data_IF_764639849426
#
_entry.id   IF_764639849426
#
_cell.length_a   1.000
_cell.length_b   1.000
_cell.length_c   1.000
_cell.angle_alpha   90.00
_cell.angle_beta   90.00
_cell.angle_gamma   90.00
#
_symmetry.space_group_name_H-M   'P 1'
#
loop_
_entity.id
_entity.type
_entity.pdbx_description
1 polymer ?
#
# COMPACT_ATOMS: atom_id res chain seq x y z
N UNK A 1 6.64 -18.22 23.69
CA UNK A 1 6.63 -18.04 22.17
C UNK A 1 4.84 -18.63 22.22
N UNK A 2 3.78 -17.71 21.76
CA UNK A 2 2.49 -18.09 21.03
C UNK A 2 2.36 -18.22 19.97
N UNK A 3 1.84 -19.38 19.45
CA UNK A 3 1.58 -19.06 17.94
C UNK A 3 -0.08 -19.33 17.94
N UNK A 4 -0.59 -18.82 16.18
CA UNK A 4 -1.74 -19.04 16.32
C UNK A 4 -1.69 -19.63 14.62
N UNK A 5 -2.71 -20.06 14.20
CA UNK A 5 -3.19 -20.02 12.88
C UNK A 5 -4.67 -20.48 12.37
N UNK A 6 -5.19 -20.02 11.30
CA UNK A 6 -5.79 -19.71 10.70
C UNK A 6 -6.12 -19.79 9.22
N UNK A 7 -7.34 -20.10 8.64
CA UNK A 7 -7.26 -20.51 7.11
C UNK A 7 -9.05 -19.80 6.69
N UNK A 8 -9.11 -18.70 5.55
CA UNK A 8 -10.37 -18.18 5.16
C UNK A 8 -10.57 -18.40 3.54
N UNK A 9 -11.45 -18.68 3.36
CA UNK A 9 -11.97 -18.92 1.96
C UNK A 9 -12.34 -17.83 1.40
N UNK A 10 -11.87 -17.13 0.21
CA UNK A 10 -12.69 -16.15 -0.68
C UNK A 10 -13.43 -16.63 -1.52
N UNK A 11 -14.43 -16.35 -2.20
CA UNK A 11 -15.84 -16.42 -3.22
C UNK A 11 -15.10 -15.63 -4.46
N UNK A 12 -13.58 -15.23 -4.38
CA UNK A 12 -13.14 -14.48 -5.34
C UNK A 12 -11.81 -15.12 -6.18
N UNK A 13 -11.59 -15.04 -7.78
CA UNK A 13 -10.98 -15.50 -8.15
C UNK A 13 -9.12 -14.56 -7.36
N UNK A 14 -8.19 -16.08 -7.49
CA UNK A 14 -7.03 -15.26 -6.53
C UNK A 14 -6.30 -13.88 -7.25
N UNK A 15 -6.01 -13.66 -8.46
CA UNK A 15 -5.97 -12.42 -9.10
C UNK A 15 -6.81 -11.08 -8.37
N UNK A 16 -8.10 -11.34 -8.41
CA UNK A 16 -8.94 -10.00 -7.81
C UNK A 16 -8.09 -9.58 -6.38
N UNK A 17 -8.57 -11.08 -5.45
CA UNK A 17 -7.65 -11.09 -4.05
C UNK A 17 -6.27 -10.28 -3.65
N UNK A 18 -5.66 -10.81 -4.88
CA UNK A 18 -4.13 -10.57 -4.78
C UNK A 18 -4.06 -8.98 -4.78
N UNK A 19 -4.86 -8.97 -6.20
CA UNK A 19 -5.03 -7.16 -6.11
C UNK A 19 -5.50 -6.24 -4.81
N UNK A 20 -6.63 -6.60 -4.34
CA UNK A 20 -7.14 -6.35 -3.24
C UNK A 20 -6.00 -6.15 -1.84
N UNK A 21 -5.02 -7.36 -1.72
CA UNK A 21 -5.02 -7.25 -0.69
C UNK A 21 -3.18 -6.19 -1.03
N UNK A 22 -2.91 -5.96 -2.21
CA UNK A 22 -1.77 -4.51 -2.20
C UNK A 22 -2.14 -3.31 -2.28
N UNK A 23 -3.79 -3.24 -2.37
CA UNK A 23 -4.74 -1.78 -2.01
C UNK A 23 -5.62 -1.94 -0.91
N UNK A 24 -5.29 -3.06 0.15
CA UNK A 24 -6.03 -2.76 1.38
C UNK A 24 -6.18 -1.53 2.11
N UNK A 25 -4.95 -0.48 1.93
CA UNK A 25 -5.28 0.32 2.46
C UNK A 25 -5.22 1.82 1.73
N UNK A 26 -6.13 3.18 2.34
CA UNK A 26 -6.72 3.01 3.42
C UNK A 26 -7.74 2.35 3.29
N UNK A 27 -8.56 1.71 4.51
CA UNK A 27 -9.84 1.66 4.35
C UNK A 27 -10.13 1.64 6.08
N UNK A 28 -11.64 1.70 6.23
CA UNK A 28 -12.26 2.04 7.74
C UNK A 28 -11.88 1.17 8.94
N UNK A 29 -12.00 -0.30 8.39
CA UNK A 29 -11.33 -1.27 9.32
C UNK A 29 -10.08 -1.00 10.02
N UNK A 30 -9.24 -0.27 9.00
CA UNK A 30 -7.42 -0.45 9.18
C UNK A 30 -7.39 1.18 9.85
N UNK A 31 -7.91 1.67 10.17
CA UNK A 31 -7.81 2.92 11.07
C UNK A 31 -6.78 3.61 11.60
N UNK A 32 -6.16 2.56 12.10
CA UNK A 32 -4.79 2.50 12.61
C UNK A 32 -3.27 2.50 12.02
N UNK A 33 -3.85 2.61 10.50
CA UNK A 33 -2.40 2.18 9.79
C UNK A 33 -2.40 4.05 9.23
N UNK A 34 -1.58 4.34 9.69
CA UNK A 34 -1.18 6.15 9.05
C UNK A 34 -0.39 6.15 7.53
N UNK A 35 0.26 5.19 7.48
CA UNK A 35 1.53 5.27 5.85
C UNK A 35 1.52 3.88 5.76
N UNK A 36 2.02 3.59 4.11
CA UNK A 36 2.47 2.39 3.69
C UNK A 36 2.79 3.19 2.38
N UNK A 37 3.93 2.76 2.48
CA UNK A 37 5.00 2.92 1.54
C UNK A 37 6.28 2.02 0.89
N UNK A 38 5.82 1.83 -0.37
CA UNK A 38 6.85 0.70 -1.51
C UNK A 38 8.45 1.60 -0.95
N UNK A 39 8.91 0.69 -0.35
CA UNK A 39 10.67 0.65 -0.22
C UNK A 39 11.92 0.28 -1.08
N UNK A 40 11.31 -1.02 -1.88
CA UNK A 40 11.75 -1.88 -3.09
C UNK A 40 10.80 -2.71 -3.58
N UNK A 41 10.75 -2.68 -5.15
CA UNK A 41 10.18 -3.73 -5.81
C UNK A 41 11.05 -4.13 -6.56
N UNK A 42 10.99 -5.74 -7.32
CA UNK A 42 11.50 -5.84 -8.11
C UNK A 42 11.27 -7.43 -8.80
N UNK A 43 11.42 -7.78 -9.94
CA UNK A 43 11.14 -9.05 -10.82
C UNK A 43 12.11 -9.95 -11.14
N UNK A 44 11.64 -11.60 -10.06
CA UNK A 44 12.99 -12.17 -9.83
C UNK A 44 13.13 -12.60 -10.87
N UNK A 45 14.56 -13.55 -11.64
CA UNK A 45 14.47 -14.52 -12.42
C UNK A 45 14.03 -14.99 -12.89
N UNK A 46 12.73 -15.56 -11.66
CA UNK A 46 11.84 -17.29 -12.03
C UNK A 46 10.52 -16.18 -12.54
N UNK A 47 10.13 -14.86 -12.98
CA UNK A 47 9.20 -13.78 -12.82
C UNK A 47 8.49 -13.96 -11.74
N UNK A 48 8.72 -14.21 -10.21
CA UNK A 48 8.03 -13.44 -9.36
C UNK A 48 7.98 -12.20 -8.65
N UNK A 49 7.15 -10.92 -8.49
CA UNK A 49 7.06 -10.16 -8.36
C UNK A 49 7.36 -9.96 -6.38
N UNK A 50 8.64 -9.37 -6.23
CA UNK A 50 8.88 -9.28 -4.86
C UNK A 50 8.54 -7.80 -4.77
N UNK A 51 8.43 -7.93 -3.23
CA UNK A 51 7.84 -6.10 -2.61
C UNK A 51 8.56 -6.02 -1.30
N UNK A 52 9.13 -4.91 -0.97
CA UNK A 52 9.02 -4.38 0.83
C UNK A 52 8.15 -3.25 0.91
N UNK A 53 7.40 -3.10 1.77
CA UNK A 53 6.76 -2.00 2.38
C UNK A 53 7.11 -1.90 3.48
N UNK A 54 6.77 -0.61 3.78
CA UNK A 54 7.49 0.08 5.37
C UNK A 54 5.97 0.48 5.56
N UNK A 55 5.45 0.18 6.87
CA UNK A 55 3.90 0.24 7.62
C UNK A 55 4.30 0.93 8.87
N UNK A 56 3.30 2.54 8.73
CA UNK A 56 3.61 2.87 10.19
C UNK A 56 2.09 2.42 10.79
N UNK A 57 2.20 2.15 11.72
CA UNK A 57 0.44 1.95 13.05
C UNK A 57 0.71 2.85 14.34
N UNK A 58 -0.71 3.03 14.44
CA UNK A 58 -0.72 3.87 15.62
C UNK A 58 -0.90 2.47 16.36
N UNK A 59 -0.70 2.34 17.58
CA UNK A 59 -0.67 1.55 18.99
C UNK A 59 -1.58 2.40 20.13
N UNK A 60 -1.20 1.13 21.12
CA UNK A 60 -1.93 1.55 22.64
C UNK A 60 -0.96 1.00 23.46
N UNK A 61 -0.50 0.89 24.86
CA UNK A 61 -0.12 0.10 26.11
C UNK A 61 -1.24 -0.05 26.39
N UNK A 62 -1.46 -1.45 26.89
CA UNK A 62 -2.55 -1.87 27.89
C UNK A 62 -2.21 -1.75 29.55
N UNK A 63 -3.34 -1.50 29.86
CA UNK A 63 -3.16 -0.52 31.30
C UNK A 63 -2.20 -1.51 32.50
N UNK A 64 -2.15 -2.30 32.24
CA UNK A 64 -1.32 -3.24 32.96
C UNK A 64 0.43 -2.95 32.47
N UNK A 65 0.63 -2.16 31.41
CA UNK A 65 1.67 -2.22 31.02
C UNK A 65 2.86 -1.08 32.22
N UNK A 66 3.78 -1.48 32.84
CA UNK A 66 4.60 -0.41 33.27
C UNK A 66 4.83 0.86 32.75
N UNK A 67 4.71 2.09 33.59
CA UNK A 67 4.94 3.54 32.85
C UNK A 67 6.31 3.60 32.27
N UNK A 68 6.69 4.06 31.01
CA UNK A 68 7.63 4.20 30.45
C UNK A 68 8.74 3.37 30.08
N UNK A 69 8.23 2.06 30.03
CA UNK A 69 8.56 1.20 29.05
C UNK A 69 8.63 0.93 27.36
N UNK A 70 7.95 1.93 26.91
CA UNK A 70 7.60 2.23 25.27
C UNK A 70 7.22 4.00 25.49
N UNK A 71 8.29 4.33 24.63
CA UNK A 71 7.97 6.23 24.34
C UNK A 71 7.36 6.41 23.54
N UNK A 72 6.78 5.92 22.44
CA UNK A 72 5.88 6.15 21.60
C UNK A 72 5.03 4.65 20.97
N UNK A 73 3.96 4.80 21.30
CA UNK A 73 2.80 3.93 20.94
C UNK A 73 2.75 3.38 19.57
N UNK A 74 3.23 4.52 18.46
CA UNK A 74 3.43 3.96 17.24
C UNK A 74 4.28 2.81 17.19
N UNK A 75 4.57 2.12 16.17
CA UNK A 75 5.17 0.85 15.65
C UNK A 75 5.33 1.05 14.06
N UNK A 76 6.52 0.90 13.43
CA UNK A 76 7.13 -0.01 12.08
C UNK A 76 6.90 -1.13 11.90
N UNK A 77 6.52 -1.39 10.89
CA UNK A 77 6.49 -2.73 10.36
C UNK A 77 6.99 -3.23 9.10
N UNK A 78 7.71 -4.05 9.16
CA UNK A 78 8.26 -4.25 7.68
C UNK A 78 7.40 -5.46 6.84
N UNK A 79 6.83 -5.14 5.92
CA UNK A 79 5.98 -6.47 4.73
C UNK A 79 7.26 -6.60 3.64
N UNK A 80 6.74 -7.86 3.53
CA UNK A 80 8.27 -8.68 2.78
C UNK A 80 6.73 -9.64 1.82
N UNK A 81 6.72 -9.17 0.60
CA UNK A 81 5.77 -9.89 -0.21
C UNK A 81 6.45 -10.72 -1.59
N UNK A 82 6.12 -11.81 -1.75
CA UNK A 82 6.31 -12.41 -3.51
C UNK A 82 4.67 -12.53 -3.96
N UNK A 83 5.05 -12.52 -5.10
CA UNK A 83 3.71 -12.79 -6.34
C UNK A 83 4.50 -13.54 -7.13
N UNK A 84 3.92 -14.56 -7.01
CA UNK A 84 3.95 -15.77 -8.16
C UNK A 84 2.68 -15.84 -9.25
N UNK A 85 2.69 -14.80 -10.19
CA UNK A 85 1.81 -14.79 -11.25
C UNK A 85 1.47 -16.13 -12.01
N UNK A 86 2.56 -17.03 -12.40
CA UNK A 86 2.21 -18.89 -12.70
C UNK A 86 1.33 -19.74 -11.57
N UNK A 87 2.42 -19.88 -10.31
CA UNK A 87 1.49 -20.73 -9.21
C UNK A 87 0.20 -19.71 -8.65
N UNK A 88 -0.23 -18.55 -9.06
CA UNK A 88 -1.24 -17.94 -8.43
C UNK A 88 -0.92 -17.82 -6.96
N UNK A 89 -0.04 -17.62 -6.61
CA UNK A 89 0.12 -17.19 -5.15
C UNK A 89 0.49 -15.95 -4.53
N UNK A 90 0.42 -15.65 -3.55
CA UNK A 90 1.33 -14.49 -2.46
C UNK A 90 1.43 -14.99 -1.70
N UNK A 91 2.89 -14.94 -1.11
CA UNK A 91 3.51 -15.06 0.14
C UNK A 91 3.86 -13.74 0.49
N UNK A 92 3.28 -13.36 2.15
CA UNK A 92 3.49 -12.43 2.51
C UNK A 92 4.19 -12.54 3.70
N UNK A 93 4.92 -11.49 4.53
CA UNK A 93 5.80 -11.93 5.90
C UNK A 93 6.07 -10.32 6.75
N UNK A 94 4.77 -10.18 7.21
CA UNK A 94 4.90 -8.76 8.23
C UNK A 94 6.12 -9.37 9.64
N UNK A 95 6.12 -8.41 9.62
CA UNK A 95 6.91 -7.93 11.30
C UNK A 95 7.21 -6.61 11.90
N UNK A 96 7.55 -6.17 13.04
CA UNK A 96 7.84 -5.01 13.35
C UNK A 96 9.19 -4.87 14.00
N UNK A 97 9.51 -3.74 13.59
CA UNK A 97 11.08 -3.23 13.52
C UNK A 97 11.43 -2.80 14.69
N UNK A 98 10.36 -1.96 15.04
CA UNK A 98 10.45 -1.31 16.58
C UNK A 98 9.75 -2.29 17.81
N UNK A 99 10.03 -1.81 19.33
CA UNK A 99 9.58 -2.46 20.41
C UNK A 99 9.66 -4.36 20.30
N UNK A 100 10.88 -4.93 19.73
CA UNK A 100 11.03 -6.31 19.52
C UNK A 100 11.38 -7.14 20.36
N UNK A 101 12.32 -6.20 21.93
CA UNK A 101 12.43 -6.71 22.93
C UNK A 101 10.97 -6.88 23.82
N UNK A 102 10.07 -5.71 24.01
CA UNK A 102 8.98 -5.89 24.33
C UNK A 102 7.92 -7.23 24.19
N UNK A 103 7.82 -7.20 22.35
CA UNK A 103 7.03 -8.62 22.09
C UNK A 103 7.40 -8.17 20.21
N UNK A 104 7.84 -9.49 19.43
CA UNK A 104 8.05 -9.42 18.52
C UNK A 104 7.04 -10.42 17.97
N UNK A 105 6.90 -9.97 16.89
CA UNK A 105 4.99 -10.35 16.13
C UNK A 105 5.73 -10.84 14.88
N UNK A 106 5.96 -11.95 14.49
CA UNK A 106 5.66 -12.30 12.71
C UNK A 106 4.33 -12.78 12.39
N UNK A 107 4.03 -12.37 10.65
CA UNK A 107 2.93 -13.23 10.66
C UNK A 107 3.35 -13.42 9.35
N UNK A 108 2.75 -14.71 8.98
CA UNK A 108 2.76 -14.92 7.54
C UNK A 108 1.69 -15.58 6.94
N UNK A 109 1.05 -14.38 5.68
CA UNK A 109 -0.13 -14.88 5.08
C UNK A 109 0.31 -15.49 3.92
N UNK A 110 -0.49 -16.23 3.38
CA UNK A 110 -0.30 -16.84 2.02
C UNK A 110 -1.98 -16.78 1.32
N UNK A 111 -2.18 -16.42 0.08
CA UNK A 111 -2.98 -16.38 -0.77
C UNK A 111 -2.92 -17.20 -1.92
N UNK A 112 -3.60 -17.92 -1.89
CA UNK A 112 -3.61 -19.05 -2.82
C UNK A 112 -4.76 -19.94 -3.93
N UNK A 113 -4.73 -19.45 -5.13
CA UNK A 113 -6.09 -20.06 -5.75
C UNK A 113 -6.04 -21.90 -5.56
N UNK A 114 -7.93 -21.57 -5.67
CA UNK A 114 -7.89 -22.81 -5.30
C UNK A 114 -8.45 -23.54 -6.26
N UNK A 115 -8.71 -25.01 -6.88
CA UNK A 115 -9.40 -25.20 -8.27
C UNK A 115 -10.73 -25.04 -8.69
N UNK A 116 -11.33 -24.60 -7.59
CA UNK A 116 -12.71 -24.34 -7.77
C UNK A 116 -13.00 -22.53 -8.15
N UNK A 117 -11.17 -22.01 -8.65
CA UNK A 117 -11.40 -20.80 -9.11
C UNK A 117 -11.42 -19.52 -7.88
N UNK A 118 -11.79 -19.84 -6.50
CA UNK A 118 -11.61 -19.50 -5.26
C UNK A 118 -9.88 -18.59 -4.74
N UNK A 119 -10.28 -18.24 -3.66
CA UNK A 119 -8.65 -17.94 -2.73
C UNK A 119 -8.88 -18.33 -1.49
N UNK A 120 -8.03 -19.51 -1.45
CA UNK A 120 -7.53 -19.50 0.21
C UNK A 120 -6.44 -18.55 0.31
N UNK A 121 -6.88 -18.14 1.34
CA UNK A 121 -5.68 -17.87 2.86
C UNK A 121 -5.64 -18.47 3.50
N UNK A 122 -4.05 -18.47 4.02
CA UNK A 122 -3.92 -19.16 5.12
C UNK A 122 -2.70 -18.46 6.10
N UNK A 123 -3.01 -17.85 7.00
CA UNK A 123 -2.50 -16.93 8.18
C UNK A 123 -1.80 -17.75 9.34
N UNK A 124 -0.77 -17.51 9.69
CA UNK A 124 0.29 -17.77 10.74
C UNK A 124 0.84 -16.73 11.40
N UNK A 125 0.59 -16.79 12.86
CA UNK A 125 1.84 -15.91 13.62
C UNK A 125 2.24 -16.07 14.71
N UNK A 126 3.06 -15.34 15.27
CA UNK A 126 4.19 -16.19 16.47
C UNK A 126 4.41 -14.95 16.72
N UNK A 127 3.88 -14.89 18.69
CA UNK A 127 4.61 -14.14 19.18
C UNK A 127 5.76 -14.58 20.41
N UNK A 128 6.76 -13.60 19.93
CA UNK A 128 7.83 -13.82 20.85
C UNK A 128 7.91 -12.97 21.91
N UNK A 129 7.81 -12.48 23.19
CA UNK A 129 8.44 -11.57 24.10
C UNK A 129 10.16 -11.84 24.97
N UNK A 130 10.86 -10.95 24.56
CA UNK A 130 12.04 -10.82 25.39
C UNK A 130 12.11 -9.85 26.55
N UNK A 131 11.03 -9.72 26.99
CA UNK A 131 10.77 -8.90 27.88
C UNK A 131 11.85 -9.21 29.56
N UNK A 132 11.58 -10.19 29.84
CA UNK A 132 12.01 -10.46 31.24
C UNK A 132 11.19 -10.42 32.02
N UNK A 133 11.43 -10.82 33.92
CA UNK A 133 10.72 -10.40 34.64
C UNK A 133 9.65 -11.20 35.00
N UNK A 134 9.37 -12.17 34.12
CA UNK A 134 8.07 -13.16 34.54
C UNK A 134 7.12 -12.98 33.67
N UNK A 135 7.31 -11.84 33.24
CA UNK A 135 5.78 -11.06 32.08
C UNK A 135 5.84 -11.54 30.63
N UNK A 136 6.86 -12.39 30.73
CA UNK A 136 6.46 -13.11 29.12
C UNK A 136 5.62 -13.45 28.80
N UNK A 137 5.20 -14.30 29.59
CA UNK A 137 3.95 -15.42 29.20
C UNK A 137 2.41 -14.12 29.35
N UNK A 138 2.05 -13.52 30.10
CA UNK A 138 1.33 -12.06 30.22
C UNK A 138 1.42 -11.37 29.06
N UNK A 139 2.55 -11.12 28.35
CA UNK A 139 3.06 -9.63 27.23
C UNK A 139 2.62 -10.91 25.79
N UNK A 140 2.95 -11.94 25.94
CA UNK A 140 2.58 -12.79 24.45
C UNK A 140 1.14 -13.15 24.28
N UNK A 141 0.60 -13.56 25.38
CA UNK A 141 -0.83 -14.12 25.26
C UNK A 141 -1.64 -12.68 25.06
N UNK A 142 -1.29 -11.22 25.63
CA UNK A 142 -2.05 -10.00 24.88
C UNK A 142 -1.88 -10.00 23.48
N UNK A 143 -0.94 -10.12 23.40
CA UNK A 143 -0.28 -10.02 21.75
C UNK A 143 -1.43 -10.84 20.75
N UNK A 144 -1.41 -12.15 21.26
CA UNK A 144 -2.16 -13.09 20.66
C UNK A 144 -3.95 -12.72 20.74
N UNK A 145 -4.14 -12.25 21.94
CA UNK A 145 -5.59 -11.86 22.21
C UNK A 145 -5.62 -10.44 21.24
N UNK A 146 -5.05 -9.73 21.33
CA UNK A 146 -5.24 -8.48 20.12
C UNK A 146 -4.88 -9.06 18.80
N UNK A 147 -4.41 -10.01 18.37
CA UNK A 147 -3.71 -10.23 17.12
C UNK A 147 -5.43 -10.78 16.40
N UNK A 148 -5.78 -11.95 17.19
CA UNK A 148 -7.29 -12.43 17.25
C UNK A 148 -8.77 -11.82 16.82
N UNK A 149 -8.24 -10.54 18.08
CA UNK A 149 -9.76 -9.37 17.60
C UNK A 149 -9.47 -8.26 16.49
N UNK A 150 -8.46 -8.33 15.76
CA UNK A 150 -7.98 -7.93 14.89
C UNK A 150 -8.08 -8.39 13.50
N UNK A 151 -8.21 -9.83 13.50
CA UNK A 151 -8.43 -10.62 12.11
C UNK A 151 -9.57 -10.68 11.27
N UNK A 152 -10.69 -10.22 12.13
CA UNK A 152 -12.44 -10.28 11.58
C UNK A 152 -11.93 -9.01 10.84
N UNK A 153 -11.56 -7.73 11.81
CA UNK A 153 -11.77 -6.30 11.06
C UNK A 153 -10.18 -6.34 9.32
N UNK A 154 -9.53 -7.58 9.39
CA UNK A 154 -8.26 -7.43 8.41
C UNK A 154 -9.36 -7.88 7.22
N UNK A 155 -10.20 -8.84 7.53
CA UNK A 155 -10.89 -9.41 6.29
C UNK A 155 -12.14 -8.97 5.92
N UNK A 156 -12.54 -7.93 6.47
CA UNK A 156 -13.83 -7.09 6.44
C UNK A 156 -13.34 -6.02 5.41
N UNK A 157 -12.10 -5.82 5.92
CA UNK A 157 -10.73 -4.82 4.70
C UNK A 157 -10.76 -4.80 3.34
N UNK A 158 -10.51 -6.62 3.37
CA UNK A 158 -9.81 -7.55 2.11
C UNK A 158 -11.40 -6.96 1.24
N UNK A 159 -12.09 -7.49 1.85
CA UNK A 159 -13.53 -8.20 1.57
C UNK A 159 -14.06 -6.91 0.77
N UNK A 160 -14.03 -5.31 1.41
CA UNK A 160 -14.30 -3.76 0.95
C UNK A 160 -13.47 -3.42 -0.30
N UNK A 161 -12.40 -3.97 -0.36
CA UNK A 161 -11.74 -4.20 -1.89
C UNK A 161 -12.00 -4.92 -2.55
N UNK A 162 -12.11 -5.93 -2.84
CA UNK A 162 -12.55 -7.12 -3.32
C UNK A 162 -13.83 -6.42 -3.99
N UNK A 163 -14.65 -5.87 -3.10
CA UNK A 163 -16.39 -5.60 -3.54
C UNK A 163 -16.16 -4.26 -4.25
N UNK A 164 -15.19 -3.53 -3.86
CA UNK A 164 -15.12 -1.91 -4.80
C UNK A 164 -14.53 -2.13 -6.18
N UNK A 165 -13.64 -3.45 -6.23
CA UNK A 165 -13.15 -3.93 -7.60
C UNK A 165 -13.94 -4.40 -8.58
N UNK A 166 -14.86 -5.36 -8.11
CA UNK A 166 -16.05 -5.95 -8.35
C UNK A 166 -17.22 -4.79 -9.36
N UNK A 167 -17.43 -3.54 -8.63
CA UNK A 167 -18.42 -2.65 -9.32
C UNK A 167 -17.54 -1.80 -10.09
N UNK A 168 -15.85 -1.47 -9.74
CA UNK A 168 -15.37 -0.93 -10.61
C UNK A 168 -15.67 -1.78 -12.30
N UNK A 169 -15.30 -2.88 -12.04
CA UNK A 169 -15.44 -3.45 -13.34
C UNK A 169 -16.49 -3.84 -13.90
N UNK A 170 -17.81 -3.32 -13.23
CA UNK A 170 -19.44 -3.46 -13.59
C UNK A 170 -19.97 -2.13 -14.32
N UNK A 171 -19.23 -1.01 -13.90
CA UNK A 171 -19.21 0.28 -14.91
C UNK A 171 -18.45 0.69 -15.90
N UNK A 172 -19.32 0.52 -17.00
CA UNK A 172 -18.66 0.80 -18.11
C UNK A 172 -17.56 1.91 -18.05
N UNK A 173 -16.21 1.70 -18.64
CA UNK A 173 -15.46 2.35 -18.58
C UNK A 173 -15.82 3.90 -19.61
N UNK A 174 -15.84 4.83 -18.94
CA UNK A 174 -16.41 6.57 -20.10
C UNK A 174 -15.49 6.55 -20.57
N UNK A 175 -14.67 5.48 -21.42
CA UNK A 175 -13.68 5.91 -22.84
C UNK A 175 -14.65 6.89 -23.61
N UNK A 176 -14.74 7.99 -23.64
CA UNK A 176 -15.54 8.92 -24.71
C UNK A 176 -17.15 9.07 -25.07
N UNK A 177 -17.69 9.66 -23.21
CA UNK A 177 -19.08 10.48 -23.74
C UNK A 177 -18.72 11.33 -24.26
N UNK A 178 -19.70 11.70 -25.24
CA UNK A 178 -19.75 12.83 -26.38
C UNK A 178 -19.65 13.95 -25.55
N UNK A 179 -18.87 14.99 -26.39
CA UNK A 179 -18.51 16.56 -25.77
C UNK A 179 -19.90 17.36 -26.04
N UNK A 180 -20.41 16.74 -24.80
CA UNK A 180 -21.78 17.93 -24.77
C UNK A 180 -21.75 19.40 -24.28
N UNK A 181 -20.33 19.49 -23.56
CA UNK A 181 -19.83 20.58 -23.47
C UNK A 181 -18.86 21.27 -24.36
N UNK A 182 -19.19 20.88 -26.15
CA UNK A 182 -18.85 21.62 -26.96
C UNK A 182 -20.25 21.57 -28.05
N UNK A 183 -21.33 22.18 -27.59
CA UNK A 183 -22.15 22.66 -28.41
C UNK A 183 -22.82 24.06 -27.84
N UNK A 184 -23.06 24.92 -28.79
CA UNK A 184 -23.67 26.26 -28.65
C UNK A 184 -22.68 27.48 -28.45
N UNK A 185 -21.68 27.78 -28.61
CA UNK A 185 -21.12 29.15 -28.62
C UNK A 185 -20.13 29.50 -29.81
N UNK A 186 -20.06 28.89 -30.56
CA UNK A 186 -19.14 29.32 -31.28
C UNK A 186 -20.02 30.36 -32.81
N UNK A 187 -20.49 31.65 -32.71
CA UNK A 187 -20.90 32.56 -33.89
C UNK A 187 -19.60 32.60 -35.04
N UNK A 188 -20.33 31.90 -36.30
CA UNK A 188 -19.23 32.19 -37.41
C UNK A 188 -19.22 33.35 -37.53
N UNK A 189 -17.26 33.95 -37.65
CA UNK A 189 -17.12 35.85 -37.43
C UNK A 189 -17.05 35.90 -39.08
N UNK A 190 -18.30 36.79 -39.28
CA UNK A 190 -18.76 37.14 -40.83
C UNK A 190 -17.69 38.17 -40.86
N UNK A 191 -16.99 38.10 -41.91
CA UNK A 191 -16.03 39.00 -42.46
C UNK A 191 -16.17 40.16 -43.35
N UNK A 192 -17.55 40.97 -42.73
CA UNK A 192 -17.88 41.92 -43.44
C UNK A 192 -18.11 43.12 -42.11
N UNK A 193 -16.96 43.05 -41.24
CA UNK A 193 -16.76 44.08 -39.99
C UNK A 193 -15.49 45.07 -40.25
N UNK A 194 -14.76 44.60 -41.28
CA UNK A 194 -13.66 45.39 -41.45
C UNK A 194 -14.48 46.59 -42.24
N UNK A 195 -14.22 47.79 -41.75
CA UNK A 195 -13.88 49.34 -42.62
C UNK A 195 -14.33 50.43 -42.06
N UNK A 196 -13.59 51.52 -40.96
CA UNK A 196 -13.49 52.61 -40.91
C UNK A 196 -12.18 52.60 -39.72
N UNK A 197 -10.91 53.15 -39.48
CA UNK A 197 -10.39 54.36 -39.73
C UNK A 197 -10.25 55.50 -38.94
N UNK A 198 -9.27 56.05 -38.23
CA UNK A 198 -7.98 56.17 -38.50
C UNK A 198 -7.31 56.76 -37.06
N UNK A 199 -5.94 57.12 -36.77
CA UNK A 199 -5.32 57.74 -35.92
C UNK A 199 -5.51 57.36 -34.23
N UNK A 200 -4.03 57.98 -33.58
CA UNK A 200 -3.29 58.60 -33.95
C UNK A 200 -1.92 57.75 -32.55
N UNK A 201 -0.55 58.20 -32.71
CA UNK A 201 0.08 58.16 -31.81
C UNK A 201 1.23 56.87 -31.83
N UNK A 202 2.66 57.12 -32.48
CA UNK A 202 4.16 56.59 -31.33
C UNK A 202 3.83 55.67 -30.45
N UNK A 203 4.66 55.03 -30.10
CA UNK A 203 6.51 55.06 -29.54
C UNK A 203 6.73 53.27 -29.38
N UNK A 204 7.65 53.10 -29.97
CA UNK A 204 9.15 52.33 -30.08
C UNK A 204 9.08 51.16 -28.83
N UNK A 205 9.50 50.04 -29.33
CA UNK A 205 10.74 48.77 -28.73
C UNK A 205 10.61 47.54 -28.28
N UNK A 206 10.59 46.74 -28.64
CA UNK A 206 11.77 45.78 -28.97
C UNK A 206 11.51 44.41 -27.60
N UNK A 207 10.92 43.34 -27.96
CA UNK A 207 11.38 42.09 -27.17
C UNK A 207 12.89 41.58 -27.44
N UNK A 208 13.00 41.09 -26.19
CA UNK A 208 14.44 40.25 -26.02
C UNK A 208 14.02 38.81 -26.08
N UNK A 209 14.81 37.99 -26.83
CA UNK A 209 14.67 36.51 -26.74
C UNK A 209 15.51 35.87 -25.76
N UNK A 210 16.13 34.43 -25.83
CA UNK A 210 16.18 33.81 -24.66
C UNK A 210 17.89 33.30 -24.53
N UNK A 211 18.39 33.39 -23.43
CA UNK A 211 19.34 32.15 -23.27
C UNK A 211 20.45 32.76 -22.08
N UNK A 212 20.32 31.90 -20.90
CA UNK A 212 21.34 31.26 -20.39
C UNK A 212 21.05 30.32 -19.06
N UNK A 213 21.69 28.93 -19.46
CA UNK A 213 22.06 28.11 -18.78
C UNK A 213 22.57 27.90 -16.96
N UNK A 214 21.84 27.18 -16.57
CA UNK A 214 23.02 26.28 -15.53
C UNK A 214 22.66 25.24 -14.52
N UNK A 215 23.53 24.30 -14.93
CA UNK A 215 24.03 22.76 -14.50
C UNK A 215 24.03 22.74 -13.01
N UNK A 216 23.58 22.04 -12.17
CA UNK A 216 24.45 21.52 -11.10
C UNK A 216 24.24 20.04 -11.09
N UNK A 217 25.42 19.58 -11.09
CA UNK A 217 25.12 17.92 -10.79
C UNK A 217 25.60 17.45 -9.47
N UNK A 218 25.04 15.89 -9.32
CA UNK A 218 25.23 15.51 -7.91
C UNK A 218 24.91 14.36 -7.59
N UNK A 219 26.01 13.25 -8.24
CA UNK A 219 25.39 11.85 -8.23
C UNK A 219 25.70 10.83 -6.49
N UNK A 220 24.60 10.42 -6.13
CA UNK A 220 24.54 9.53 -5.49
C UNK A 220 24.58 8.04 -5.32
N UNK A 221 26.16 7.39 -5.66
CA UNK A 221 25.47 6.07 -5.62
C UNK A 221 25.30 5.20 -4.39
N UNK A 222 24.01 4.54 -4.40
CA UNK A 222 23.37 3.60 -3.44
C UNK A 222 24.15 2.78 -3.90
N UNK A 223 25.10 2.02 -2.62
CA UNK A 223 26.00 0.29 -2.89
C UNK A 223 24.52 -0.76 -2.68
N UNK A 224 24.36 -1.52 -3.49
CA UNK A 224 23.35 -2.49 -2.90
C UNK A 224 23.61 -3.79 -2.00
N UNK A 225 22.50 -3.53 -0.82
CA UNK A 225 22.47 -4.46 0.07
C UNK A 225 21.57 -5.96 0.16
N UNK A 226 22.81 -6.92 -0.51
CA UNK A 226 22.22 -8.03 -0.80
C UNK A 226 22.18 -9.18 0.68
N UNK A 227 21.39 -9.60 1.21
CA UNK A 227 20.78 -10.42 2.27
C UNK A 227 20.14 -11.39 1.72
N UNK A 228 20.93 -12.57 1.23
CA UNK A 228 20.52 -13.90 3.00
C UNK A 228 19.17 -14.16 3.08
N UNK A 229 18.51 -15.08 2.46
CA UNK A 229 17.91 -15.96 2.75
C UNK A 229 18.93 -17.81 2.79
N UNK A 230 19.31 -17.73 3.98
CA UNK A 230 19.74 -18.69 4.69
C UNK A 230 18.40 -19.74 5.46
N UNK A 231 18.11 -21.07 3.80
CA UNK A 231 16.97 -21.95 4.66
C UNK A 231 17.86 -22.81 5.81
N UNK A 232 17.45 -22.90 6.73
CA UNK A 232 17.57 -24.00 8.19
C UNK A 232 16.18 -24.16 8.91
#
# INVERSE_FOLDING_TARGET
MKFFQQSFLYDDPWSTVAFAFFLRYPNPYASHILTCDVVSRDVTPSGSLVTTRLILKKGSLPRWAPQGIIKKAETWVVEETEVDPEGRVVRCVTKNLDHVKALRVEERVTLRQTEDNKTLQQTQANFVSGFGWGLTKRIESHGLARFKAHMHRSREGISLIVDLIRQSRLQPMTLGGPSSLLDSSHRPYNASDAVRTENDGSTNDQLPSPDTLRKGEGGGTWTKVTSWFGFR
#
